data_IF_155545831969
#
_entry.id   IF_155545831969
#
_cell.length_a   1.000
_cell.length_b   1.000
_cell.length_c   1.000
_cell.angle_alpha   90.00
_cell.angle_beta   90.00
_cell.angle_gamma   90.00
#
_symmetry.space_group_name_H-M   'P 1'
#
loop_
_entity.id
_entity.type
_entity.pdbx_description
1 polymer ?
#
# COMPACT_ATOMS: atom_id res chain seq x y z
N UNK A 1 6.45 17.42 0.25
CA UNK A 1 5.13 17.73 0.87
C UNK A 1 4.21 17.17 0.33
N UNK A 2 3.85 17.54 -0.70
CA UNK A 2 2.39 16.41 -1.54
C UNK A 2 2.17 14.95 -1.56
N UNK A 3 3.45 14.24 -0.96
CA UNK A 3 3.17 12.96 -0.93
C UNK A 3 2.90 13.43 0.77
N UNK A 4 3.44 13.40 1.37
CA UNK A 4 3.33 13.59 3.08
C UNK A 4 1.81 13.35 3.02
N UNK A 5 1.05 14.78 2.23
CA UNK A 5 -0.15 15.27 2.76
C UNK A 5 -1.21 14.25 1.86
N UNK A 6 -0.63 13.81 0.87
CA UNK A 6 -1.53 12.55 -0.12
C UNK A 6 -1.83 11.75 1.35
N UNK A 7 -0.45 10.93 1.81
CA UNK A 7 -0.48 9.91 2.55
C UNK A 7 -1.28 9.83 3.87
N UNK A 8 -1.32 10.92 4.65
CA UNK A 8 -2.21 11.66 5.54
C UNK A 8 -3.84 11.74 5.50
N UNK A 9 -4.06 12.44 4.25
CA UNK A 9 -5.34 12.21 4.07
C UNK A 9 -6.18 10.95 3.48
N UNK A 10 -4.87 10.36 3.14
CA UNK A 10 -5.18 8.66 2.63
C UNK A 10 -6.05 7.84 4.21
N UNK A 11 -5.00 7.98 5.39
CA UNK A 11 -5.49 7.82 6.83
C UNK A 11 -6.41 8.10 7.18
N UNK A 12 -6.44 9.62 7.10
CA UNK A 12 -8.16 10.02 7.89
C UNK A 12 -8.92 9.73 7.03
N UNK A 13 -9.02 9.03 5.54
CA UNK A 13 -10.24 8.42 4.75
C UNK A 13 -10.15 7.20 5.56
N UNK A 14 -8.98 6.40 5.32
CA UNK A 14 -9.67 5.26 6.08
C UNK A 14 -9.64 4.82 7.42
N UNK A 15 -9.67 5.11 8.23
CA UNK A 15 -9.71 5.82 9.71
C UNK A 15 -11.33 6.04 9.86
N UNK A 16 -11.85 6.99 8.71
CA UNK A 16 -13.30 7.29 8.50
C UNK A 16 -13.94 6.04 8.62
N UNK A 17 -13.56 5.20 7.52
CA UNK A 17 -14.20 4.29 6.71
C UNK A 17 -14.30 2.73 7.78
N UNK A 18 -13.21 3.14 8.33
CA UNK A 18 -13.35 1.92 9.76
C UNK A 18 -14.31 2.28 11.07
N UNK A 19 -14.36 3.46 11.15
CA UNK A 19 -15.15 4.34 12.45
C UNK A 19 -16.71 4.01 11.71
N UNK A 20 -16.95 4.21 10.39
CA UNK A 20 -18.25 4.05 9.91
C UNK A 20 -18.42 2.24 9.45
N UNK A 21 -17.53 1.36 9.91
CA UNK A 21 -18.34 0.06 9.89
C UNK A 21 -18.17 -0.85 9.19
N UNK A 22 -17.17 -0.07 8.08
CA UNK A 22 -17.08 -1.21 6.39
C UNK A 22 -16.26 -1.93 6.84
N UNK A 23 -16.30 -3.45 6.56
CA UNK A 23 -16.09 -4.48 6.69
C UNK A 23 -14.95 -4.99 5.94
N UNK A 24 -13.69 -5.88 5.25
CA UNK A 24 -12.77 -6.44 4.93
C UNK A 24 -12.29 -5.24 3.93
N UNK A 25 -11.86 -3.83 4.98
CA UNK A 25 -10.93 -2.76 4.62
C UNK A 25 -9.63 -3.03 5.35
N UNK A 26 -9.03 -2.80 4.35
CA UNK A 26 -7.61 -3.07 4.67
C UNK A 26 -6.35 -1.92 4.33
N UNK A 27 -5.15 -1.15 5.06
CA UNK A 27 -4.51 -0.21 4.65
C UNK A 27 -2.87 -0.89 4.31
N UNK A 28 -2.56 -0.02 3.37
CA UNK A 28 -0.99 -0.43 3.23
C UNK A 28 -0.04 0.45 2.92
N UNK A 29 0.69 0.97 3.71
CA UNK A 29 1.78 2.38 3.87
C UNK A 29 2.38 2.28 2.26
N UNK A 30 2.24 3.26 2.02
CA UNK A 30 3.04 3.59 0.49
C UNK A 30 4.30 4.25 0.54
N UNK A 31 5.30 5.05 1.85
CA UNK A 31 6.11 5.33 2.01
C UNK A 31 7.23 4.47 1.50
N UNK A 32 8.03 3.49 2.20
CA UNK A 32 8.78 2.33 1.67
C UNK A 32 8.72 1.30 0.64
N UNK A 33 7.81 1.50 -0.17
CA UNK A 33 7.36 0.74 -1.39
C UNK A 33 8.19 0.59 -2.65
N UNK A 34 9.62 1.40 -2.75
CA UNK A 34 10.20 1.78 -3.72
C UNK A 34 11.73 1.62 -3.25
N UNK A 35 12.06 1.70 -1.89
CA UNK A 35 12.99 1.75 -1.44
C UNK A 35 13.22 3.34 -1.53
N UNK A 36 14.77 4.08 -1.42
CA UNK A 36 15.35 4.85 -0.99
C UNK A 36 16.91 5.36 -1.64
N UNK A 37 16.84 4.55 -2.43
CA UNK A 37 18.43 4.38 -3.40
C UNK A 37 18.03 4.82 -4.84
N UNK A 38 16.80 5.48 -5.24
CA UNK A 38 16.87 6.28 -6.90
C UNK A 38 16.59 5.70 -7.56
N UNK A 39 16.92 4.19 -7.81
CA UNK A 39 16.49 3.40 -8.54
C UNK A 39 15.45 2.73 -9.20
N UNK A 40 14.39 3.05 -8.06
CA UNK A 40 12.88 2.33 -8.39
C UNK A 40 12.36 2.84 -9.74
N UNK A 41 12.36 4.41 -10.30
CA UNK A 41 11.63 4.36 -10.90
C UNK A 41 12.36 5.35 -12.22
N UNK A 42 11.88 5.30 -13.25
CA UNK A 42 12.32 6.25 -15.10
C UNK A 42 12.72 7.39 -14.62
N UNK A 43 11.09 7.99 -14.13
CA UNK A 43 11.47 9.30 -14.03
C UNK A 43 10.64 10.29 -12.91
N UNK A 44 11.18 9.77 -11.46
CA UNK A 44 10.41 10.03 -10.52
C UNK A 44 9.03 9.42 -9.88
N UNK A 45 8.01 8.84 -10.72
CA UNK A 45 6.72 8.15 -10.75
C UNK A 45 6.95 7.45 -11.03
N UNK A 46 7.02 6.52 -12.76
CA UNK A 46 6.76 5.33 -13.06
C UNK A 46 7.79 4.71 -12.72
N UNK A 47 7.43 3.22 -11.91
CA UNK A 47 8.64 1.92 -11.40
C UNK A 47 9.12 1.76 -12.92
N UNK A 48 10.51 1.35 -12.50
CA UNK A 48 11.20 0.17 -13.20
C UNK A 48 11.11 -0.99 -12.83
N UNK A 49 11.78 -2.03 -13.84
CA UNK A 49 11.24 -3.67 -13.13
C UNK A 49 11.79 -3.73 -11.54
N UNK A 50 12.99 -3.28 -11.19
CA UNK A 50 13.30 -3.17 -9.93
C UNK A 50 12.21 -2.40 -8.96
N UNK A 51 11.58 -1.42 -9.65
CA UNK A 51 10.82 -1.04 -8.43
C UNK A 51 9.39 -1.71 -8.50
N UNK A 52 8.55 -2.38 -9.40
CA UNK A 52 7.85 -2.96 -9.44
C UNK A 52 8.36 -4.28 -8.47
N UNK A 53 8.95 -5.14 -8.79
CA UNK A 53 9.51 -6.21 -7.82
C UNK A 53 9.58 -5.55 -6.15
N UNK A 54 9.84 -4.51 -6.08
CA UNK A 54 9.93 -3.94 -4.66
C UNK A 54 8.88 -3.71 -4.06
N UNK A 55 7.75 -3.21 -5.47
CA UNK A 55 6.63 -2.88 -4.72
C UNK A 55 5.64 -4.39 -4.32
N UNK A 56 6.15 -5.29 -5.18
CA UNK A 56 5.52 -6.32 -5.19
C UNK A 56 5.67 -7.35 -3.95
N UNK A 57 7.09 -6.96 -3.04
CA UNK A 57 7.62 -7.59 -1.87
C UNK A 57 6.93 -6.84 -0.96
N UNK A 58 6.56 -5.77 -1.07
CA UNK A 58 5.73 -4.63 0.30
C UNK A 58 4.19 -5.20 -0.02
N UNK A 59 3.61 -5.66 -1.10
CA UNK A 59 1.95 -6.04 -1.07
C UNK A 59 1.89 -7.15 -0.72
N UNK A 60 2.91 -8.52 -0.96
CA UNK A 60 2.81 -9.75 -1.03
C UNK A 60 2.23 -10.36 0.36
N UNK A 61 2.76 -9.60 1.72
CA UNK A 61 2.54 -10.06 2.90
C UNK A 61 1.28 -9.83 3.39
N UNK A 62 0.53 -8.65 2.99
CA UNK A 62 -0.66 -8.09 2.97
C UNK A 62 -1.93 -8.99 2.22
N UNK A 63 -1.50 -9.20 0.81
CA UNK A 63 -2.47 -9.63 -0.10
C UNK A 63 -2.55 -11.37 0.75
N UNK A 64 -1.52 -11.95 1.02
CA UNK A 64 -1.25 -13.38 1.46
C UNK A 64 -2.71 -13.51 2.85
N UNK A 65 -2.29 -12.54 3.31
CA UNK A 65 -3.07 -12.75 4.55
C UNK A 65 -4.54 -12.00 4.84
N UNK A 66 -4.66 -11.41 3.66
CA UNK A 66 -6.32 -11.23 3.09
C UNK A 66 -6.73 -12.42 2.29
N UNK A 67 -6.27 -13.34 1.64
CA UNK A 67 -6.83 -14.23 1.01
C UNK A 67 -7.25 -15.33 1.66
N UNK A 68 -6.19 -15.37 3.00
CA UNK A 68 -6.32 -16.80 3.62
C UNK A 68 -7.47 -15.72 4.65
N UNK A 69 -7.97 -15.22 4.96
CA UNK A 69 -8.66 -14.60 5.84
C UNK A 69 -10.04 -14.69 4.99
N UNK A 70 -9.91 -13.92 3.35
CA UNK A 70 -11.12 -14.68 2.49
C UNK A 70 -12.03 -15.99 2.02
N UNK A 71 -10.85 -17.07 2.81
CA UNK A 71 -10.64 -18.39 2.16
C UNK A 71 -11.57 -18.94 3.35
N UNK A 72 -10.90 -18.40 4.62
CA UNK A 72 -11.26 -19.14 6.17
C UNK A 72 -13.28 -18.62 6.26
N UNK A 73 -13.42 -17.80 5.59
CA UNK A 73 -14.61 -17.01 5.85
C UNK A 73 -16.06 -18.28 4.74
N UNK A 74 -15.67 -18.48 3.86
CA UNK A 74 -16.10 -19.06 3.24
C UNK A 74 -16.40 -21.31 3.42
#
# INVERSE_FOLDING_TARGET
QRNVSSREAFRVAYDRLVAEGVSHLAYLEGEHMLGDDGEATVDSSHPTDLGFMRMADAFEPLLTKLLADSAAEQ
#
